data_IF_085228043773
#
_entry.id   IF_085228043773
#
_cell.length_a   1.000
_cell.length_b   1.000
_cell.length_c   1.000
_cell.angle_alpha   90.00
_cell.angle_beta   90.00
_cell.angle_gamma   90.00
#
_symmetry.space_group_name_H-M   'P 1'
#
loop_
_entity.id
_entity.type
_entity.pdbx_description
1 polymer ?
#
# COMPACT_ATOMS: atom_id res chain seq x y z
N UNK A 1 12.03 3.40 16.53
CA UNK A 1 10.55 3.18 16.56
C UNK A 1 10.53 3.63 14.86
N UNK A 2 10.39 2.84 14.60
CA UNK A 2 9.72 3.32 12.56
C UNK A 2 8.21 3.18 12.48
N UNK A 3 7.56 3.81 12.47
CA UNK A 3 6.05 3.71 11.77
C UNK A 3 5.68 2.86 10.83
N UNK A 4 4.69 1.89 11.18
CA UNK A 4 4.72 1.40 10.09
C UNK A 4 2.75 0.71 9.15
N UNK A 5 2.68 1.11 8.22
CA UNK A 5 1.48 1.40 7.60
C UNK A 5 1.30 0.66 6.84
N UNK A 6 0.03 0.04 6.42
CA UNK A 6 0.76 -1.29 5.33
C UNK A 6 -1.07 -0.70 4.18
N UNK A 7 -0.26 -1.10 3.27
CA UNK A 7 -1.26 -1.00 1.65
C UNK A 7 -1.24 -2.63 1.76
N UNK A 8 -2.45 -2.73 0.63
CA UNK A 8 -3.00 -4.04 0.20
C UNK A 8 -2.99 -3.70 -1.19
N UNK A 9 -2.14 -4.63 -2.03
CA UNK A 9 -2.17 -4.67 -3.08
C UNK A 9 -2.56 -5.80 -4.20
N UNK A 10 -2.73 -6.01 -5.42
CA UNK A 10 -2.84 -7.26 -6.14
C UNK A 10 -1.64 -7.92 -6.38
N UNK A 11 -1.12 -8.84 -6.43
CA UNK A 11 0.30 -9.19 -6.68
C UNK A 11 0.69 -9.01 -7.88
N UNK A 12 -0.26 -9.00 -9.24
CA UNK A 12 0.53 -9.16 -10.46
C UNK A 12 0.50 -7.18 -10.76
N UNK A 13 -0.23 -6.24 -10.27
CA UNK A 13 -0.16 -5.03 -10.46
C UNK A 13 1.08 -4.43 -9.76
N UNK A 14 1.24 -4.81 -8.22
CA UNK A 14 2.63 -4.55 -7.94
C UNK A 14 3.95 -5.51 -8.21
N UNK A 15 3.82 -6.58 -8.88
CA UNK A 15 5.24 -6.89 -9.76
C UNK A 15 5.28 -6.04 -10.84
N UNK A 16 4.71 -6.15 -11.74
CA UNK A 16 4.50 -5.08 -12.73
C UNK A 16 4.96 -3.73 -12.40
N UNK A 17 4.78 -2.95 -11.23
CA UNK A 17 5.17 -2.01 -11.10
C UNK A 17 6.87 -1.86 -10.75
N UNK A 18 7.58 -3.19 -10.06
CA UNK A 18 8.99 -2.95 -10.27
C UNK A 18 9.71 -2.74 -11.30
N UNK A 19 9.16 -2.81 -13.06
CA UNK A 19 9.78 -2.07 -14.01
C UNK A 19 9.80 -0.86 -13.83
N UNK A 20 8.91 0.17 -12.70
CA UNK A 20 8.55 1.40 -13.04
C UNK A 20 9.58 2.18 -12.00
N UNK A 21 9.59 1.35 -10.75
CA UNK A 21 10.26 1.37 -9.73
C UNK A 21 9.35 2.40 -8.59
N UNK A 22 8.39 2.42 -9.22
CA UNK A 22 6.95 3.06 -8.22
C UNK A 22 5.74 2.97 -8.31
N UNK A 23 4.90 1.96 -7.35
CA UNK A 23 3.37 1.99 -7.61
C UNK A 23 2.30 3.04 -7.64
N UNK A 24 1.67 2.80 -9.00
CA UNK A 24 0.63 4.01 -8.77
C UNK A 24 -0.59 3.71 -8.94
N UNK A 25 -1.32 3.02 -8.14
CA UNK A 25 -2.43 2.41 -8.05
C UNK A 25 -2.84 2.98 -6.39
N UNK A 26 -3.91 3.42 -6.63
CA UNK A 26 -4.82 4.35 -5.01
C UNK A 26 -5.16 3.17 -4.41
N UNK A 27 -6.11 2.14 -4.60
CA UNK A 27 -6.48 1.33 -4.58
C UNK A 27 -7.32 0.10 -5.89
N UNK A 28 -7.58 -1.15 -5.86
CA UNK A 28 -7.97 -2.28 -6.66
C UNK A 28 -9.09 -1.34 -7.49
N UNK A 29 -8.63 -1.34 -8.72
CA UNK A 29 -9.35 -1.00 -9.52
C UNK A 29 -9.19 0.53 -9.76
N UNK A 30 -8.61 1.27 -8.82
CA UNK A 30 -8.46 2.83 -9.21
C UNK A 30 -6.66 3.44 -8.75
N UNK A 31 -7.08 3.88 -10.03
CA UNK A 31 -5.41 4.21 -10.48
C UNK A 31 -5.13 5.75 -9.60
N UNK A 32 -3.94 5.86 -9.52
CA UNK A 32 -3.67 7.28 -8.08
C UNK A 32 -3.68 8.45 -9.47
N UNK A 33 -4.34 9.37 -9.12
CA UNK A 33 -4.51 10.33 -9.65
C UNK A 33 -4.11 11.54 -9.06
N UNK A 34 -3.48 12.74 -9.82
CA UNK A 34 -2.75 13.99 -9.37
C UNK A 34 -3.78 14.44 -8.26
N UNK A 35 -2.82 14.69 -7.11
CA UNK A 35 -3.52 15.16 -5.88
C UNK A 35 -3.80 13.89 -4.81
N UNK A 36 -4.13 12.89 -5.78
CA UNK A 36 -4.77 11.48 -5.15
C UNK A 36 -3.90 10.99 -3.54
N UNK A 37 -4.23 9.75 -3.21
CA UNK A 37 -3.19 9.24 -2.43
C UNK A 37 -3.74 7.54 -2.55
N UNK A 38 -2.53 6.85 -1.89
CA UNK A 38 -2.42 5.22 -1.90
C UNK A 38 -3.43 5.19 -1.07
N UNK A 39 -4.46 4.24 -0.81
CA UNK A 39 -5.03 3.78 0.47
C UNK A 39 -4.22 2.64 1.41
N UNK A 40 -3.57 3.60 2.59
CA UNK A 40 -3.14 2.71 3.46
C UNK A 40 -4.02 2.42 4.77
N UNK A 41 -3.34 1.07 5.54
CA UNK A 41 -4.46 0.69 7.04
C UNK A 41 -2.92 1.02 7.83
N UNK A 42 -3.65 0.20 9.27
CA UNK A 42 -2.89 -0.04 10.23
C UNK A 42 -2.70 -1.32 9.95
N UNK A 43 -1.39 -2.44 10.22
CA UNK A 43 -1.54 -3.94 10.55
C UNK A 43 -2.18 -4.68 10.89
N UNK A 44 -3.10 -4.21 12.38
CA UNK A 44 -4.23 -4.94 12.89
C UNK A 44 -5.62 -4.80 11.84
N UNK A 45 -5.44 -3.98 11.17
CA UNK A 45 -6.68 -3.63 10.20
C UNK A 45 -6.67 -4.16 8.76
N UNK A 46 -5.42 -5.16 8.30
CA UNK A 46 -5.89 -5.46 7.02
C UNK A 46 -6.44 -6.22 6.89
N UNK A 47 -6.74 -7.03 7.56
CA UNK A 47 -7.85 -8.65 7.34
C UNK A 47 -9.10 -7.73 7.17
N UNK A 48 -9.80 -6.58 8.00
CA UNK A 48 -10.73 -5.88 7.45
C UNK A 48 -11.00 -5.41 6.30
N UNK A 49 -9.37 -4.46 6.02
CA UNK A 49 -9.71 -3.92 4.51
C UNK A 49 -10.06 -4.97 3.50
N UNK A 50 -9.24 -6.29 3.41
CA UNK A 50 -8.94 -7.47 2.68
C UNK A 50 -10.67 -7.99 2.26
N UNK A 51 -11.15 -8.06 3.77
CA UNK A 51 -12.92 -8.35 3.29
C UNK A 51 -13.59 -7.62 3.11
N UNK A 52 -13.37 -6.59 3.19
CA UNK A 52 -14.16 -5.25 2.72
C UNK A 52 -14.19 -5.09 1.48
N UNK A 53 -12.98 -4.87 0.67
CA UNK A 53 -12.57 -4.42 -0.41
C UNK A 53 -11.93 -5.64 -1.82
N UNK A 54 -11.47 -6.61 -1.24
CA UNK A 54 -10.69 -7.70 -1.98
C UNK A 54 -11.88 -9.08 -1.75
N UNK A 55 -12.73 -8.95 -0.88
CA UNK A 55 -13.50 -9.97 -0.70
C UNK A 55 -14.27 -10.92 -1.60
N UNK A 56 -14.22 -9.94 -2.76
CA UNK A 56 -14.98 -10.71 -4.07
C UNK A 56 -13.72 -10.83 -5.18
N UNK A 57 -12.23 -11.46 -5.22
CA UNK A 57 -11.68 -11.41 -5.32
C UNK A 57 -10.75 -12.89 -5.83
N UNK A 58 -10.62 -13.72 -6.35
CA UNK A 58 -9.79 -14.75 -6.35
C UNK A 58 -8.77 -14.43 -6.92
N UNK A 59 -7.93 -13.06 -7.25
CA UNK A 59 -6.93 -12.60 -7.42
C UNK A 59 -5.77 -12.82 -6.24
N UNK A 60 -4.80 -13.54 -5.98
CA UNK A 60 -3.57 -13.01 -5.28
C UNK A 60 -2.76 -11.84 -4.83
N UNK A 61 -3.46 -11.51 -3.68
CA UNK A 61 -3.14 -10.07 -2.59
C UNK A 61 -1.72 -10.59 -1.95
N UNK A 62 -0.87 -9.45 -1.45
CA UNK A 62 0.17 -8.57 -1.15
C UNK A 62 -0.50 -7.70 0.31
N UNK A 63 0.30 -7.81 1.25
CA UNK A 63 0.26 -6.92 2.22
C UNK A 63 1.70 -6.24 1.88
N UNK A 64 1.83 -5.13 1.67
CA UNK A 64 2.81 -4.34 1.93
C UNK A 64 3.40 -3.60 2.98
N UNK A 65 4.14 -3.88 3.91
CA UNK A 65 4.14 -2.97 5.32
C UNK A 65 5.38 -2.12 4.54
N UNK A 66 5.13 -0.63 4.55
CA UNK A 66 5.70 0.45 4.30
C UNK A 66 6.30 1.25 5.51
N UNK A 67 7.71 1.60 5.83
CA UNK A 67 8.21 2.59 6.47
C UNK A 67 7.77 3.97 6.05
N UNK A 68 6.98 4.75 7.18
CA UNK A 68 6.56 6.04 7.07
C UNK A 68 7.64 6.66 7.18
N UNK A 69 8.62 6.63 8.00
CA UNK A 69 10.22 7.47 7.78
C UNK A 69 10.60 7.44 6.41
N UNK A 70 10.45 6.16 5.47
CA UNK A 70 11.08 6.02 4.19
C UNK A 70 10.02 6.69 3.61
N UNK A 71 9.14 7.00 3.56
CA UNK A 71 8.28 7.33 2.17
C UNK A 71 8.14 9.43 2.61
N UNK A 72 8.48 9.02 4.11
CA UNK A 72 8.59 10.83 4.45
C UNK A 72 9.96 11.25 3.72
N UNK A 73 11.23 10.51 3.95
CA UNK A 73 12.23 10.75 2.82
C UNK A 73 11.82 10.58 1.73
N UNK A 74 11.53 9.89 1.17
CA UNK A 74 11.60 10.08 -0.20
C UNK A 74 10.33 10.96 -0.76
N UNK A 75 9.74 12.13 0.18
CA UNK A 75 8.79 13.23 -0.04
C UNK A 75 7.53 12.86 -0.40
N UNK A 76 6.97 11.99 -0.27
CA UNK A 76 5.62 11.08 -0.38
C UNK A 76 4.78 10.84 1.19
N UNK A 77 4.54 11.82 1.64
CA UNK A 77 4.29 12.04 3.39
C UNK A 77 3.27 10.94 3.31
N UNK A 78 2.68 10.37 4.95
CA UNK A 78 1.89 10.09 5.26
C UNK A 78 1.25 10.81 5.56
N UNK A 79 -0.07 11.19 5.70
CA UNK A 79 -0.99 11.75 6.32
C UNK A 79 -2.39 10.90 7.14
N UNK A 80 -2.62 11.38 8.39
CA UNK A 80 -3.58 10.99 9.17
C UNK A 80 -4.89 11.75 8.68
N UNK A 81 -5.71 10.78 8.74
CA UNK A 81 -7.42 11.58 8.28
C UNK A 81 -8.35 10.89 9.25
N UNK A 82 -8.97 10.86 10.27
CA UNK A 82 -9.69 10.29 11.11
C UNK A 82 -9.09 8.98 11.40
N UNK A 83 -7.80 8.82 11.56
CA UNK A 83 -7.07 7.59 12.04
C UNK A 83 -6.69 6.52 11.09
N UNK A 84 -7.33 7.32 9.64
CA UNK A 84 -6.68 5.93 8.66
C UNK A 84 -5.15 6.92 7.82
N UNK A 85 -4.68 6.16 7.83
CA UNK A 85 -3.21 6.86 7.07
C UNK A 85 -3.52 6.97 5.57
N UNK A 86 -2.97 8.07 5.00
CA UNK A 86 -3.52 8.35 3.49
C UNK A 86 -1.62 8.09 2.73
N UNK A 87 -0.78 7.55 1.99
CA UNK A 87 -0.14 7.79 1.40
C UNK A 87 0.39 8.71 0.20
N UNK A 88 0.68 10.09 0.16
CA UNK A 88 0.53 11.36 -0.81
C UNK A 88 1.27 11.14 -1.41
N UNK A 89 1.48 9.80 -2.40
CA UNK A 89 1.57 9.81 -3.67
C UNK A 89 1.82 8.55 -4.05
N UNK A 90 2.71 8.35 -5.20
CA UNK A 90 3.43 6.85 -6.09
C UNK A 90 3.99 6.56 -4.69
N UNK A 91 4.64 4.81 -4.08
CA UNK A 91 5.19 4.18 -3.03
C UNK A 91 6.41 4.11 -4.11
N UNK A 92 7.35 4.68 -3.70
CA UNK A 92 9.06 4.18 -4.56
C UNK A 92 9.12 2.48 -3.89
N UNK A 93 9.94 1.83 -4.77
CA UNK A 93 10.26 0.50 -4.54
C UNK A 93 11.05 -0.11 -3.87
N UNK A 94 11.80 1.06 -3.44
CA UNK A 94 13.31 1.10 -2.70
C UNK A 94 13.05 0.37 -1.04
N UNK A 95 14.40 -0.47 -0.83
CA UNK A 95 14.22 -0.81 0.56
C UNK A 95 13.71 -0.14 1.91
N UNK A 96 14.68 1.29 1.52
CA UNK A 96 14.45 2.13 2.70
C UNK A 96 12.64 2.45 2.75
N UNK A 97 11.68 2.11 1.67
CA UNK A 97 10.07 2.23 2.07
C UNK A 97 9.57 0.87 2.33
N UNK A 98 9.49 -0.17 1.12
CA UNK A 98 8.74 -1.44 1.35
C UNK A 98 10.11 -2.35 2.69
N UNK A 99 9.26 -2.47 3.85
CA UNK A 99 10.11 -3.25 4.63
C UNK A 99 9.92 -4.42 4.66
N UNK A 100 8.30 -5.09 4.07
CA UNK A 100 7.73 -6.49 3.88
C UNK A 100 6.92 -6.73 2.72
N UNK A 101 6.91 -7.63 2.00
CA UNK A 101 5.64 -8.01 1.04
C UNK A 101 5.51 -9.24 1.57
N UNK A 102 4.34 -9.42 2.35
CA UNK A 102 3.35 -10.78 2.93
C UNK A 102 2.58 -11.14 1.65
N UNK A 103 2.45 -12.56 1.45
CA UNK A 103 1.22 -13.11 0.83
C UNK A 103 -0.11 -12.97 1.60
N UNK A 104 -1.12 -12.60 1.48
CA UNK A 104 -2.28 -12.80 2.23
C UNK A 104 -3.24 -14.13 1.57
N UNK A 105 -3.14 -15.19 2.36
CA UNK A 105 -4.10 -16.18 1.74
C UNK A 105 -5.13 -16.26 1.12
N UNK A 106 -5.68 -17.06 0.28
CA UNK A 106 -6.81 -16.73 -0.16
C UNK A 106 -7.85 -17.55 0.81
N UNK A 107 -8.79 -17.21 1.65
CA UNK A 107 -9.96 -17.09 2.20
C UNK A 107 -10.64 -18.19 2.07
#
# INVERSE_FOLDING_TARGET
>A
MTDVVCHVAIADDWEMSRGFGEYEVSTRGVPLEPGGYVRATTPDRVSEVVAERYGDLALPLLRIDLSVEGLAAAGVPVEWVDGVPRVRGPIPMDDEVVLAEVSIPNV
#
